data_IF_431794469563
#
_entry.id   IF_431794469563
#
_cell.length_a   1.000
_cell.length_b   1.000
_cell.length_c   1.000
_cell.angle_alpha   90.00
_cell.angle_beta   90.00
_cell.angle_gamma   90.00
#
_symmetry.space_group_name_H-M   'P 1'
#
loop_
_entity.id
_entity.type
_entity.pdbx_description
1 polymer ?
#
# COMPACT_ATOMS: atom_id res chain seq x y z
N UNK A 1 -0.08 -15.30 -40.71
CA UNK A 1 -0.23 -16.17 -39.06
C UNK A 1 1.89 -15.95 -38.99
N UNK A 2 1.78 -15.01 -38.04
CA UNK A 2 3.11 -14.94 -37.09
C UNK A 2 2.36 -15.00 -35.42
N UNK A 3 2.80 -15.69 -35.11
CA UNK A 3 2.24 -16.22 -33.77
C UNK A 3 3.64 -15.62 -32.83
N UNK A 4 3.46 -14.59 -32.27
CA UNK A 4 4.10 -14.41 -31.35
C UNK A 4 3.87 -13.68 -30.20
N UNK A 5 2.48 -13.24 -30.20
CA UNK A 5 1.88 -12.56 -28.47
C UNK A 5 2.18 -12.97 -27.53
N UNK A 6 3.24 -12.92 -26.75
CA UNK A 6 3.53 -13.51 -25.54
C UNK A 6 2.40 -12.52 -24.85
N UNK A 7 1.36 -12.44 -24.54
CA UNK A 7 0.49 -12.44 -24.16
C UNK A 7 0.70 -13.45 -22.57
N UNK A 8 1.93 -13.54 -22.01
CA UNK A 8 2.02 -13.88 -20.70
C UNK A 8 1.14 -12.98 -19.64
N UNK A 9 -0.25 -13.59 -19.16
CA UNK A 9 -1.07 -12.90 -18.40
C UNK A 9 -0.57 -11.82 -17.01
N UNK A 10 -0.10 -11.03 -17.56
CA UNK A 10 0.72 -10.31 -16.34
C UNK A 10 -0.70 -9.87 -15.22
N UNK A 11 -0.72 -11.21 -14.08
CA UNK A 11 -1.45 -11.06 -13.26
C UNK A 11 -0.99 -10.22 -12.06
N UNK A 12 -1.84 -8.73 -12.28
CA UNK A 12 -1.46 -8.02 -11.12
C UNK A 12 -0.48 -6.46 -11.23
N UNK A 13 0.27 -6.77 -12.63
CA UNK A 13 1.15 -5.36 -12.90
C UNK A 13 0.54 -4.03 -14.08
N UNK A 14 0.05 -2.83 -13.82
CA UNK A 14 -0.34 -2.17 -15.08
C UNK A 14 0.38 -1.51 -15.88
N UNK A 15 2.02 -2.13 -15.78
CA UNK A 15 2.71 -1.88 -16.52
C UNK A 15 4.27 -2.18 -16.24
N UNK A 16 5.58 -2.22 -17.18
CA UNK A 16 6.75 -2.85 -16.84
C UNK A 16 7.61 -1.69 -16.00
N UNK A 17 6.89 -0.43 -16.23
CA UNK A 17 7.49 0.87 -14.73
C UNK A 17 6.49 0.97 -13.82
N UNK A 18 5.26 0.16 -13.82
CA UNK A 18 3.86 0.88 -13.48
C UNK A 18 3.80 0.20 -11.65
N UNK A 19 2.57 0.70 -10.90
CA UNK A 19 2.38 0.27 -9.59
C UNK A 19 1.84 -1.25 -10.32
N UNK A 20 1.93 -2.21 -9.24
CA UNK A 20 0.94 -2.88 -8.84
C UNK A 20 -0.47 -2.83 -8.41
N UNK A 21 -1.01 -3.95 -8.96
CA UNK A 21 -2.72 -3.97 -8.14
C UNK A 21 -2.53 -4.00 -6.65
N UNK A 22 -3.36 -3.15 -6.62
CA UNK A 22 -3.84 -3.47 -4.91
C UNK A 22 -4.59 -5.03 -4.77
N UNK A 23 -5.42 -5.38 -5.33
CA UNK A 23 -6.13 -6.84 -5.43
C UNK A 23 -4.75 -7.38 -5.43
N UNK A 24 -4.38 -8.00 -6.29
CA UNK A 24 -2.92 -8.54 -6.34
C UNK A 24 -1.52 -8.45 -5.15
N UNK A 25 -1.40 -7.06 -4.89
CA UNK A 25 -0.69 -7.53 -3.50
C UNK A 25 -1.36 -7.58 -2.44
N UNK A 26 -2.86 -7.41 -1.91
CA UNK A 26 -3.40 -8.30 -0.95
C UNK A 26 -3.34 -9.94 -1.22
N UNK A 27 -3.71 -10.54 -2.51
CA UNK A 27 -3.48 -11.61 -2.66
C UNK A 27 -2.40 -12.40 -2.37
N UNK A 28 -1.36 -11.95 -2.80
CA UNK A 28 0.33 -12.18 -2.22
C UNK A 28 0.51 -12.11 -0.98
N UNK A 29 -0.18 -11.10 -0.40
CA UNK A 29 -0.22 -10.99 0.94
C UNK A 29 -0.32 -12.34 1.94
N UNK A 30 -1.81 -12.60 1.37
CA UNK A 30 -2.39 -13.14 2.11
C UNK A 30 -2.29 -15.09 1.84
N UNK A 31 -1.67 -15.08 0.61
CA UNK A 31 -0.47 -16.18 0.43
C UNK A 31 0.16 -16.41 1.87
N UNK A 32 1.31 -15.45 1.79
CA UNK A 32 2.25 -14.98 2.37
C UNK A 32 1.96 -15.66 4.13
N UNK A 33 0.48 -15.07 4.59
CA UNK A 33 0.49 -15.40 5.97
C UNK A 33 -0.57 -16.42 5.96
N UNK A 34 -0.60 -17.14 4.54
CA UNK A 34 -1.20 -18.91 4.81
C UNK A 34 -0.18 -19.77 4.74
N UNK A 35 1.35 -19.76 4.79
CA UNK A 35 3.04 -20.20 4.90
C UNK A 35 3.42 -20.20 3.60
N UNK A 36 2.80 -19.26 2.99
CA UNK A 36 3.98 -19.03 1.53
C UNK A 36 5.20 -18.83 1.94
N UNK A 37 6.57 -19.28 1.66
CA UNK A 37 7.45 -18.36 1.52
C UNK A 37 8.17 -17.54 0.51
N UNK A 38 8.42 -16.94 1.10
CA UNK A 38 8.76 -15.53 0.15
C UNK A 38 9.59 -15.88 -1.17
N UNK A 39 10.79 -16.48 -0.80
CA UNK A 39 11.37 -16.86 -1.83
C UNK A 39 10.49 -17.63 -2.73
N UNK A 40 9.51 -18.62 -2.73
CA UNK A 40 8.71 -18.72 -3.66
C UNK A 40 7.40 -18.03 -4.36
N UNK A 41 7.59 -16.90 -3.20
CA UNK A 41 5.79 -15.72 -3.84
C UNK A 41 7.18 -14.82 -4.91
N UNK A 42 8.43 -15.05 -4.24
CA UNK A 42 8.98 -13.79 -5.45
C UNK A 42 9.25 -14.46 -7.21
N UNK A 43 9.44 -15.66 -6.86
CA UNK A 43 9.54 -16.83 -7.98
C UNK A 43 8.72 -16.34 -8.77
N UNK A 44 6.95 -17.09 -8.40
CA UNK A 44 5.84 -17.55 -8.47
C UNK A 44 5.08 -16.36 -9.43
N UNK A 45 5.67 -15.11 -9.00
CA UNK A 45 4.71 -14.07 -8.98
C UNK A 45 5.41 -12.90 -9.72
N UNK A 46 7.14 -13.42 -10.42
CA UNK A 46 7.83 -12.10 -10.74
C UNK A 46 8.09 -10.71 -10.07
N UNK A 47 7.98 -10.89 -8.86
CA UNK A 47 8.47 -9.65 -7.85
C UNK A 47 9.37 -9.36 -7.16
N UNK A 48 10.29 -8.48 -7.44
CA UNK A 48 11.31 -8.10 -6.33
C UNK A 48 11.18 -8.62 -5.15
N UNK A 49 12.49 -9.11 -4.61
CA UNK A 49 12.42 -9.14 -3.17
C UNK A 49 12.30 -8.42 -2.37
N UNK A 50 12.76 -6.84 -2.55
CA UNK A 50 12.86 -5.63 -1.86
C UNK A 50 11.44 -5.32 -1.85
N UNK A 51 10.53 -5.25 -3.22
CA UNK A 51 9.26 -5.04 -3.46
C UNK A 51 8.22 -6.01 -2.07
N UNK A 52 8.27 -7.24 -2.04
CA UNK A 52 8.31 -7.82 -1.26
C UNK A 52 7.80 -7.86 0.51
N UNK A 53 9.16 -7.81 0.47
CA UNK A 53 9.71 -7.07 2.21
C UNK A 53 9.21 -6.05 2.23
N UNK A 54 8.92 -5.15 1.45
CA UNK A 54 8.47 -3.66 1.75
C UNK A 54 6.97 -3.63 2.07
N UNK A 55 6.56 -4.97 1.22
CA UNK A 55 4.40 -4.88 1.31
C UNK A 55 4.39 -5.98 3.15
N UNK A 56 5.03 -7.00 2.97
CA UNK A 56 5.18 -7.42 4.63
C UNK A 56 5.18 -6.28 5.52
N UNK A 57 6.10 -5.53 5.48
CA UNK A 57 6.56 -4.63 6.17
C UNK A 57 5.59 -3.50 6.45
N UNK A 58 4.59 -3.27 5.43
CA UNK A 58 3.62 -2.35 5.97
C UNK A 58 2.26 -2.75 6.64
N UNK A 59 2.21 -4.20 5.84
CA UNK A 59 1.07 -5.02 6.79
C UNK A 59 1.28 -5.38 7.69
N UNK A 60 2.47 -5.64 8.59
CA UNK A 60 2.40 -6.22 9.71
C UNK A 60 2.21 -4.61 10.35
N UNK A 61 2.99 -3.28 9.85
CA UNK A 61 2.46 -2.11 10.47
C UNK A 61 0.90 -1.93 10.91
N UNK A 62 0.20 -2.57 10.15
CA UNK A 62 -1.19 -1.77 9.79
C UNK A 62 -1.19 -1.07 9.11
N UNK A 63 -0.63 -0.64 7.85
CA UNK A 63 -0.94 -0.01 7.52
C UNK A 63 -1.55 -0.70 6.00
N UNK A 64 -2.54 -0.16 5.56
CA UNK A 64 -3.26 -1.03 4.67
C UNK A 64 -2.40 -0.72 2.85
N UNK A 65 -2.35 -2.17 2.29
CA UNK A 65 -1.53 -2.32 1.30
C UNK A 65 -1.93 -1.43 0.11
N UNK A 66 -2.60 -0.68 0.32
CA UNK A 66 -2.88 1.05 -0.04
C UNK A 66 -1.81 2.07 0.04
N UNK A 67 -0.90 2.06 1.03
CA UNK A 67 -0.33 3.07 1.95
C UNK A 67 0.64 3.43 0.57
N UNK A 68 0.28 3.88 -0.79
CA UNK A 68 1.32 4.69 -1.37
C UNK A 68 0.06 5.36 -2.03
N UNK A 69 -1.08 5.35 -2.67
CA UNK A 69 -2.18 6.16 -2.45
C UNK A 69 -3.57 5.60 -3.08
N UNK A 70 -3.91 5.82 -1.49
CA UNK A 70 -5.76 5.89 -1.18
C UNK A 70 -6.03 6.92 -1.09
N UNK A 71 -6.70 7.80 -2.01
CA UNK A 71 -7.15 9.39 -1.30
C UNK A 71 -8.30 8.99 0.29
N UNK A 72 -7.18 9.55 1.16
CA UNK A 72 -8.39 9.42 2.64
C UNK A 72 -9.42 9.36 2.36
N UNK A 73 -10.73 8.59 2.64
CA UNK A 73 -12.07 8.83 2.96
C UNK A 73 -12.16 10.01 3.40
N UNK A 74 -13.03 10.63 2.78
CA UNK A 74 -13.90 11.73 3.47
C UNK A 74 -13.87 11.93 4.97
N UNK A 75 -14.65 10.57 5.63
CA UNK A 75 -14.42 10.39 7.06
C UNK A 75 -13.40 10.06 7.40
N UNK A 76 -12.09 9.25 6.66
CA UNK A 76 -11.36 9.22 7.42
C UNK A 76 -10.13 10.63 7.39
N UNK A 77 -10.23 11.48 6.57
CA UNK A 77 -10.00 13.04 6.93
C UNK A 77 -10.30 13.68 7.79
N UNK A 78 -11.83 13.72 8.06
CA UNK A 78 -12.40 14.21 8.91
C UNK A 78 -12.05 13.64 10.41
N UNK A 79 -11.74 12.32 10.67
CA UNK A 79 -11.46 11.97 11.89
C UNK A 79 -9.98 12.16 12.22
N UNK A 80 -8.46 12.26 11.30
CA UNK A 80 -7.43 12.64 11.66
C UNK A 80 -7.86 14.22 11.62
N UNK A 81 -8.34 15.28 10.98
CA UNK A 81 -8.23 16.62 11.46
C UNK A 81 -9.15 17.15 12.85
N UNK A 82 -10.08 16.49 12.82
CA UNK A 82 -10.78 16.41 14.09
C UNK A 82 -9.84 16.35 15.49
N UNK A 83 -9.06 14.86 15.13
CA UNK A 83 -8.14 14.61 16.24
C UNK A 83 -7.07 15.82 16.16
N UNK A 84 -6.45 16.46 15.54
CA UNK A 84 -5.99 17.00 15.56
C UNK A 84 -5.84 18.67 16.27
N UNK A 85 -7.40 18.94 15.16
CA UNK A 85 -7.51 20.44 15.90
C UNK A 85 -8.05 19.92 17.35
N UNK A 86 -8.57 19.07 18.06
CA UNK A 86 -8.69 19.05 19.47
C UNK A 86 -7.60 19.20 20.19
N UNK A 87 -6.14 18.81 19.43
CA UNK A 87 -5.45 18.64 20.40
C UNK A 87 -5.20 17.25 21.19
N UNK A 88 -5.54 16.57 20.50
CA UNK A 88 -6.00 14.99 21.24
C UNK A 88 -4.52 14.22 20.70
N UNK A 89 -4.27 14.64 19.30
CA UNK A 89 -2.78 14.31 18.61
C UNK A 89 -1.80 15.28 18.24
N UNK A 90 -0.80 15.44 18.02
CA UNK A 90 0.33 16.45 17.40
C UNK A 90 0.00 15.92 16.05
N UNK A 91 0.08 16.80 14.94
CA UNK A 91 0.76 16.24 13.67
C UNK A 91 1.59 15.07 13.75
N UNK A 92 2.51 14.79 14.64
CA UNK A 92 3.53 13.77 14.18
C UNK A 92 2.96 12.16 14.82
N UNK A 93 1.96 12.57 15.81
CA UNK A 93 1.56 11.15 16.95
C UNK A 93 0.53 10.98 15.74
N UNK A 94 -0.10 11.63 14.98
CA UNK A 94 -1.50 11.26 14.07
C UNK A 94 -0.72 10.77 13.22
N UNK A 95 0.48 11.46 11.86
CA UNK A 95 0.93 10.44 11.12
C UNK A 95 1.23 9.10 11.33
N UNK A 96 1.69 8.49 13.03
CA UNK A 96 2.09 7.19 13.60
C UNK A 96 0.97 6.34 13.99
N UNK A 97 -0.07 6.99 14.41
CA UNK A 97 -1.19 6.48 14.82
C UNK A 97 -2.28 6.22 13.58
N UNK A 98 -2.24 7.28 12.16
CA UNK A 98 -3.16 7.12 11.16
C UNK A 98 -1.94 6.27 9.94
N UNK A 99 -0.58 5.94 10.46
CA UNK A 99 0.19 5.58 9.24
C UNK A 99 -0.09 6.61 8.32
N UNK A 100 0.38 7.78 8.19
CA UNK A 100 0.42 8.95 7.23
C UNK A 100 1.79 9.27 6.70
N UNK A 101 2.37 8.58 5.68
CA UNK A 101 3.83 9.09 5.55
C UNK A 101 4.23 10.30 5.27
N UNK A 102 3.58 11.19 5.18
CA UNK A 102 3.82 12.99 5.31
C UNK A 102 2.79 14.21 5.72
N UNK A 103 3.53 14.56 7.10
CA UNK A 103 3.34 15.42 7.74
C UNK A 103 2.69 16.73 6.91
N UNK A 104 3.01 16.87 6.20
CA UNK A 104 2.33 18.23 5.54
C UNK A 104 0.97 17.53 4.59
N UNK A 105 0.83 16.34 4.17
CA UNK A 105 -1.20 15.74 4.14
C UNK A 105 -1.64 16.09 5.28
N UNK A 106 -1.62 16.00 6.67
CA UNK A 106 -2.41 16.56 7.01
C UNK A 106 -2.55 18.20 7.41
N UNK A 107 -1.44 18.68 7.17
CA UNK A 107 -1.47 20.39 7.22
C UNK A 107 -2.33 20.68 6.47
N UNK A 108 -2.49 20.42 5.03
CA UNK A 108 -3.05 20.72 3.54
C UNK A 108 -4.47 20.15 4.06
N UNK A 109 -4.51 19.01 4.86
CA UNK A 109 -6.08 19.00 5.79
C UNK A 109 -6.95 19.86 6.26
N UNK A 110 -6.34 20.75 6.94
CA UNK A 110 -6.50 21.72 7.86
C UNK A 110 -6.73 22.95 7.20
N UNK A 111 -5.84 22.92 6.74
CA UNK A 111 -5.86 24.31 5.93
C UNK A 111 -6.79 24.53 4.60
N UNK A 112 -7.60 23.38 4.41
CA UNK A 112 -8.61 22.94 2.74
C UNK A 112 -9.91 23.19 3.77
#
# INVERSE_FOLDING_TARGET
MVENDKEQQLIGRYSTTGFYDKRFIAQVLEEIHKGMPHRLACKQYNIKPRTLSRWIELNELGFPSNGLNRPATIQFKRSVVRAVESGSLSIKEAQRTYGIGCSQTIKNWIEQ
#
